data_IF_263161376555
#
_entry.id   IF_263161376555
#
_cell.length_a   1.000
_cell.length_b   1.000
_cell.length_c   1.000
_cell.angle_alpha   90.00
_cell.angle_beta   90.00
_cell.angle_gamma   90.00
#
_symmetry.space_group_name_H-M   'P 1'
#
loop_
_entity.id
_entity.type
_entity.pdbx_description
1 polymer ?
#
# COMPACT_ATOMS: atom_id res chain seq x y z
N UNK A 1 8.04 20.69 28.65
CA UNK A 1 7.68 21.68 27.40
C UNK A 1 8.65 22.35 26.97
N UNK A 2 8.43 22.58 25.52
CA UNK A 2 8.97 23.04 25.23
C UNK A 2 8.84 24.65 24.02
N UNK A 3 9.19 25.08 23.55
CA UNK A 3 8.98 26.34 22.69
C UNK A 3 9.94 26.30 21.43
N UNK A 4 8.94 26.37 20.10
CA UNK A 4 9.60 26.81 19.14
C UNK A 4 9.29 28.08 18.45
N UNK A 5 9.72 28.88 17.69
CA UNK A 5 9.90 29.88 17.32
C UNK A 5 9.57 30.04 15.62
N UNK A 6 8.38 30.03 15.07
CA UNK A 6 8.27 30.03 13.66
C UNK A 6 7.95 31.65 13.19
N UNK A 7 8.55 31.88 12.02
CA UNK A 7 8.08 32.71 11.10
C UNK A 7 7.06 32.77 9.64
N UNK A 8 6.19 33.15 10.06
CA UNK A 8 4.69 33.10 9.05
C UNK A 8 4.53 34.03 8.46
N UNK A 9 4.26 34.75 7.73
CA UNK A 9 4.01 36.03 6.76
C UNK A 9 4.75 37.54 7.27
N UNK A 10 5.96 37.10 7.27
CA UNK A 10 7.24 37.89 8.43
C UNK A 10 6.76 38.03 9.70
N UNK A 11 5.73 37.49 10.32
CA UNK A 11 5.46 37.36 11.76
C UNK A 11 6.44 36.51 12.48
N UNK A 12 6.77 36.49 13.54
CA UNK A 12 7.15 35.43 14.73
C UNK A 12 6.19 34.82 15.94
N UNK A 13 5.86 33.59 15.45
CA UNK A 13 5.18 32.90 16.43
C UNK A 13 5.78 31.77 17.34
N UNK A 14 5.32 32.01 18.70
CA UNK A 14 5.71 31.21 19.95
C UNK A 14 4.41 30.04 19.92
N UNK A 15 5.14 28.64 19.51
CA UNK A 15 4.26 27.66 19.87
C UNK A 15 4.86 26.32 19.97
N UNK A 16 4.09 25.94 21.29
CA UNK A 16 4.74 25.15 21.94
C UNK A 16 4.16 23.90 21.83
N UNK A 17 5.66 23.15 22.31
CA UNK A 17 5.56 21.28 21.91
C UNK A 17 6.25 20.50 22.57
N UNK A 18 6.07 19.52 22.38
CA UNK A 18 6.81 18.50 23.11
C UNK A 18 8.47 18.36 22.98
N UNK A 19 9.16 17.79 23.96
CA UNK A 19 10.88 18.22 24.09
C UNK A 19 11.36 17.25 22.62
N UNK A 20 12.26 18.16 22.33
CA UNK A 20 12.66 17.49 20.96
C UNK A 20 12.18 17.38 19.64
N UNK A 21 10.84 17.82 19.67
CA UNK A 21 10.09 18.28 18.56
C UNK A 21 10.06 19.77 17.77
N UNK A 22 11.04 20.27 18.24
CA UNK A 22 11.00 22.13 18.16
C UNK A 22 11.68 21.88 16.27
N UNK A 23 12.79 21.54 15.94
CA UNK A 23 13.02 21.03 14.49
C UNK A 23 11.79 21.03 13.83
N UNK A 24 11.12 19.76 13.88
CA UNK A 24 9.87 19.81 12.89
C UNK A 24 8.74 20.86 12.87
N UNK A 25 8.59 21.61 14.63
CA UNK A 25 7.90 22.77 14.41
C UNK A 25 8.16 23.58 13.27
N UNK A 26 9.55 24.02 13.78
CA UNK A 26 10.28 25.15 12.81
C UNK A 26 10.18 24.40 11.31
N UNK A 27 10.34 23.59 10.77
CA UNK A 27 10.17 23.05 9.49
C UNK A 27 8.99 23.28 9.26
N UNK A 28 7.89 22.86 9.60
CA UNK A 28 6.46 23.05 9.56
C UNK A 28 6.01 24.54 9.41
N UNK A 29 6.46 25.22 10.07
CA UNK A 29 6.48 26.86 10.30
C UNK A 29 6.86 27.14 8.85
N UNK A 30 7.82 26.79 8.69
CA UNK A 30 8.37 27.19 6.99
C UNK A 30 8.12 26.98 5.71
N UNK A 31 7.62 25.32 5.86
CA UNK A 31 6.43 24.89 4.69
C UNK A 31 5.28 25.83 4.92
N UNK A 32 4.69 26.41 5.91
CA UNK A 32 3.52 26.77 5.90
C UNK A 32 3.48 28.58 5.23
N UNK A 33 4.79 28.76 5.57
CA UNK A 33 5.56 30.31 5.55
C UNK A 33 5.85 30.73 3.61
N UNK A 34 6.41 29.41 3.25
CA UNK A 34 6.86 28.84 1.96
C UNK A 34 5.04 29.00 1.05
N UNK A 35 4.28 28.39 1.08
CA UNK A 35 2.85 28.25 0.68
C UNK A 35 2.24 29.85 0.83
N UNK A 36 2.69 30.71 1.82
CA UNK A 36 1.61 31.94 2.26
C UNK A 36 2.93 32.69 1.02
N UNK A 37 4.02 32.71 0.66
CA UNK A 37 4.70 33.66 -0.21
C UNK A 37 4.24 33.14 -1.36
N UNK A 38 4.00 32.11 -2.03
CA UNK A 38 3.34 31.59 -3.28
C UNK A 38 2.22 32.01 -3.27
N UNK A 39 1.20 32.03 -2.26
CA UNK A 39 0.06 32.73 -2.32
C UNK A 39 0.25 34.69 -3.15
N UNK A 40 0.91 34.61 -1.73
CA UNK A 40 0.98 36.54 -1.95
C UNK A 40 1.67 36.95 -3.38
N UNK A 41 2.60 36.51 -4.19
CA UNK A 41 3.01 36.34 -5.71
C UNK A 41 2.14 36.13 -6.67
N UNK A 42 0.51 35.09 -6.26
CA UNK A 42 -0.08 34.88 -7.31
C UNK A 42 -1.79 35.91 -7.26
N UNK A 43 -1.58 36.34 -6.07
CA UNK A 43 -2.92 37.04 -5.59
C UNK A 43 -2.84 38.55 -5.10
N UNK A 44 -1.23 38.97 -5.21
CA UNK A 44 -1.07 40.66 -4.58
C UNK A 44 -1.65 40.41 -3.22
N UNK A 45 -1.32 41.89 -2.96
CA UNK A 45 -1.78 42.31 -1.46
C UNK A 45 -3.18 42.36 -0.93
N UNK A 46 -3.60 41.05 -0.88
CA UNK A 46 -5.22 40.71 -0.54
C UNK A 46 -4.94 41.01 1.38
N UNK A 47 -4.34 41.04 1.57
CA UNK A 47 -4.15 40.66 2.94
C UNK A 47 -3.38 39.85 3.49
N UNK A 48 -2.62 39.39 4.85
CA UNK A 48 -1.97 38.62 5.23
C UNK A 48 -2.97 37.49 6.00
N UNK A 49 -4.01 37.90 6.24
CA UNK A 49 -5.66 36.76 7.36
C UNK A 49 -5.95 35.84 5.61
N UNK A 50 -6.25 37.42 4.91
CA UNK A 50 -6.91 36.23 3.93
C UNK A 50 -5.83 35.33 3.32
N UNK A 51 -4.54 35.65 3.14
CA UNK A 51 -3.95 34.72 2.54
C UNK A 51 -3.50 33.47 3.39
N UNK A 52 -3.23 33.73 5.00
CA UNK A 52 -3.43 32.62 6.19
C UNK A 52 -4.65 31.72 5.90
N UNK A 53 -5.99 32.17 5.67
CA UNK A 53 -7.06 31.64 4.85
C UNK A 53 -7.33 30.43 3.99
N UNK A 54 -6.50 31.29 2.82
CA UNK A 54 -6.36 30.56 1.71
C UNK A 54 -5.44 29.36 1.76
N UNK A 55 -4.49 29.81 2.76
CA UNK A 55 -3.12 28.47 2.68
C UNK A 55 -3.76 27.36 3.79
N UNK A 56 -4.84 27.62 5.00
CA UNK A 56 -4.93 26.88 5.73
C UNK A 56 -6.24 25.70 5.00
N UNK A 57 -7.03 26.36 3.84
CA UNK A 57 -7.67 25.50 3.46
C UNK A 57 -7.56 24.74 1.50
N UNK A 58 -6.17 25.41 1.48
CA UNK A 58 -4.91 24.71 0.23
C UNK A 58 -4.42 23.74 0.87
N UNK A 59 -3.83 23.44 2.61
CA UNK A 59 -3.78 22.45 2.91
C UNK A 59 -4.94 21.06 3.47
N UNK A 60 -5.85 21.95 3.79
CA UNK A 60 -6.63 20.78 4.27
C UNK A 60 -7.44 19.99 2.53
N UNK A 61 -7.56 20.60 2.06
CA UNK A 61 -8.18 20.20 0.34
C UNK A 61 -6.85 19.29 0.08
N UNK A 62 -5.44 19.69 0.23
CA UNK A 62 -4.61 18.77 -0.20
C UNK A 62 -3.91 17.00 0.66
N UNK A 63 -4.40 17.79 2.12
CA UNK A 63 -4.77 16.75 2.89
C UNK A 63 -5.59 15.81 2.90
N UNK A 64 -7.02 16.31 2.16
CA UNK A 64 -8.35 15.50 1.86
C UNK A 64 -8.24 14.74 0.38
N UNK A 65 -7.26 15.07 -0.24
CA UNK A 65 -7.23 14.29 -1.47
C UNK A 65 -6.08 13.14 -1.20
N UNK A 66 -5.23 13.56 -0.60
CA UNK A 66 -4.37 12.09 -0.05
C UNK A 66 -5.10 11.87 0.42
N UNK A 67 -6.00 11.74 1.45
CA UNK A 67 -6.71 10.68 2.47
C UNK A 67 -7.70 9.74 1.63
N UNK A 68 -7.95 9.96 0.22
CA UNK A 68 -9.58 9.22 -0.41
C UNK A 68 -8.28 8.72 -1.24
N UNK A 69 -7.24 9.31 -2.19
CA UNK A 69 -6.12 8.59 -2.43
C UNK A 69 -5.57 7.15 -1.42
N UNK A 70 -5.39 7.13 -0.42
CA UNK A 70 -4.80 6.19 0.14
C UNK A 70 -6.13 5.43 0.68
N UNK A 71 -7.10 5.81 1.08
CA UNK A 71 -8.08 5.00 0.67
C UNK A 71 -8.31 4.21 -0.32
N UNK A 72 -8.53 4.76 -1.23
CA UNK A 72 -8.45 3.58 -2.81
C UNK A 72 -7.49 3.13 -3.03
N UNK A 73 -6.25 3.03 -3.06
CA UNK A 73 -4.60 2.43 -2.39
C UNK A 73 -5.46 1.13 -1.28
N UNK A 74 -5.64 1.57 -0.68
CA UNK A 74 -6.03 0.17 1.02
C UNK A 74 -6.76 -0.54 0.37
N UNK A 75 -8.02 -0.35 -0.09
CA UNK A 75 -8.96 -1.02 -1.36
C UNK A 75 -8.54 -1.57 -2.17
N UNK A 76 -7.80 -1.35 -3.26
CA UNK A 76 -6.88 -2.24 -4.13
C UNK A 76 -6.25 -3.19 -3.58
N UNK A 77 -5.47 -2.75 -2.65
CA UNK A 77 -4.64 -3.68 -1.67
C UNK A 77 -5.51 -4.93 -1.42
N UNK A 78 -6.09 -4.51 -0.85
CA UNK A 78 -7.61 -5.46 0.29
C UNK A 78 -7.93 -6.38 -1.20
N UNK A 79 -8.61 -6.09 -2.09
CA UNK A 79 -8.81 -6.92 -3.43
C UNK A 79 -7.96 -7.75 -4.03
N UNK A 80 -6.77 -7.19 -4.33
CA UNK A 80 -5.44 -8.22 -4.86
C UNK A 80 -5.13 -9.13 -3.65
N UNK A 81 -5.19 -8.66 -2.47
CA UNK A 81 -4.78 -9.96 -1.49
C UNK A 81 -5.65 -11.08 -1.56
N UNK A 82 -7.32 -10.54 -1.79
CA UNK A 82 -8.07 -11.80 -1.41
C UNK A 82 -8.52 -12.46 -2.72
N UNK A 83 -8.07 -11.59 -4.32
CA UNK A 83 -7.81 -12.73 -5.13
C UNK A 83 -6.43 -13.63 -5.60
N UNK A 84 -5.28 -12.87 -4.30
CA UNK A 84 -4.30 -13.88 -4.56
C UNK A 84 -4.67 -15.30 -3.58
N UNK A 85 -5.36 -15.09 -2.85
CA UNK A 85 -5.41 -16.16 -1.97
C UNK A 85 -6.44 -17.09 -2.58
N UNK A 86 -7.50 -16.58 -3.16
CA UNK A 86 -8.12 -17.66 -4.02
C UNK A 86 -7.11 -18.34 -5.66
N UNK A 87 -6.55 -17.55 -6.09
CA UNK A 87 -5.80 -18.09 -6.72
C UNK A 87 -4.95 -19.12 -6.43
N UNK A 88 -4.46 -18.80 -5.13
CA UNK A 88 -3.40 -19.82 -4.23
C UNK A 88 -4.19 -21.21 -4.05
N UNK A 89 -5.23 -21.05 -3.62
CA UNK A 89 -6.39 -22.03 -3.29
C UNK A 89 -6.78 -22.76 -4.49
N UNK A 90 -7.47 -21.86 -5.56
CA UNK A 90 -7.43 -22.59 -6.80
C UNK A 90 -5.91 -23.44 -7.70
N UNK A 91 -4.95 -23.02 -7.12
CA UNK A 91 -3.88 -24.00 -7.98
C UNK A 91 -3.38 -24.97 -6.97
N UNK A 92 -3.77 -24.49 -5.33
CA UNK A 92 -3.37 -25.84 -4.38
C UNK A 92 -4.58 -27.32 -5.35
N UNK A 93 -5.50 -26.41 -5.16
CA UNK A 93 -6.61 -27.74 -5.89
C UNK A 93 -6.38 -28.21 -7.35
N UNK A 94 -5.71 -27.43 -8.24
CA UNK A 94 -5.59 -28.09 -9.82
C UNK A 94 -4.39 -29.35 -9.73
N UNK A 95 -3.48 -29.06 -8.52
CA UNK A 95 -2.53 -29.45 -8.25
C UNK A 95 -1.89 -30.55 -7.52
N UNK A 96 -3.46 -30.90 -6.53
CA UNK A 96 -3.88 -32.01 -6.04
C UNK A 96 -4.25 -33.04 -6.75
N UNK A 97 -5.57 -32.61 -7.47
CA UNK A 97 -5.97 -33.32 -8.68
C UNK A 97 -5.17 -33.88 -9.54
N UNK A 98 -3.78 -33.27 -10.35
CA UNK A 98 -3.03 -33.65 -10.52
C UNK A 98 -2.18 -35.11 -10.28
N UNK A 99 -1.65 -34.60 -9.08
CA UNK A 99 -0.79 -35.98 -8.32
C UNK A 99 -1.56 -36.86 -8.16
N UNK A 100 -2.85 -36.56 -7.77
CA UNK A 100 -3.91 -37.90 -7.45
C UNK A 100 -3.99 -38.53 -9.31
N UNK A 101 -4.16 -38.20 -10.16
CA UNK A 101 -3.97 -38.61 -11.59
C UNK A 101 -3.05 -39.17 -11.99
N UNK A 102 -2.13 -38.55 -11.84
CA UNK A 102 -0.51 -38.51 -12.26
C UNK A 102 -0.66 -40.50 -11.33
N UNK A 103 -0.61 -40.50 -9.99
CA UNK A 103 -0.65 -41.73 -9.16
C UNK A 103 -1.57 -42.72 -9.72
N UNK A 104 -3.10 -42.61 -10.23
CA UNK A 104 -3.66 -43.60 -10.76
C UNK A 104 -3.08 -44.20 -12.03
N UNK A 105 -2.52 -43.14 -12.69
CA UNK A 105 -2.06 -43.45 -14.09
C UNK A 105 -1.12 -44.87 -13.53
N UNK A 106 0.13 -44.51 -12.77
CA UNK A 106 1.36 -44.99 -12.80
C UNK A 106 0.68 -46.47 -12.14
N UNK A 107 -0.42 -46.44 -10.94
CA UNK A 107 -0.80 -47.99 -10.43
C UNK A 107 -1.68 -48.78 -11.74
N UNK A 108 -1.91 -48.08 -12.73
CA UNK A 108 -2.24 -49.09 -13.90
C UNK A 108 -1.34 -49.03 -14.78
N UNK A 109 -0.62 -48.40 -14.81
CA UNK A 109 0.51 -49.13 -16.02
C UNK A 109 1.61 -50.09 -14.84
N UNK A 110 1.64 -50.19 -13.61
CA UNK A 110 2.29 -51.34 -12.72
C UNK A 110 1.40 -52.21 -12.66
N UNK A 111 0.07 -52.31 -12.77
CA UNK A 111 -0.60 -53.74 -12.65
C UNK A 111 -0.99 -53.84 -14.78
N UNK A 112 -0.91 -53.09 -15.29
CA UNK A 112 -0.73 -53.78 -17.16
C UNK A 112 0.54 -54.48 -17.08
N UNK A 113 1.90 -54.01 -16.33
CA UNK A 113 3.00 -54.38 -16.78
C UNK A 113 3.15 -56.03 -15.79
N UNK A 114 2.65 -56.10 -14.54
CA UNK A 114 2.50 -57.54 -13.90
C UNK A 114 1.26 -58.48 -14.52
N UNK A 115 0.39 -57.80 -15.25
CA UNK A 115 -0.40 -58.87 -16.42
C UNK A 115 0.13 -59.06 -17.28
N UNK A 116 1.04 -58.16 -18.24
CA UNK A 116 1.61 -59.11 -19.51
C UNK A 116 2.87 -59.93 -18.88
N UNK A 117 3.71 -60.16 -18.07
CA UNK A 117 4.60 -60.46 -17.29
C UNK A 117 4.10 -61.84 -16.97
N UNK A 118 3.42 -61.76 -16.34
CA UNK A 118 2.78 -63.26 -15.88
C UNK A 118 2.15 -64.07 -17.16
N UNK A 119 1.82 -63.61 -17.82
CA UNK A 119 1.41 -64.12 -19.41
C UNK A 119 2.66 -64.38 -20.40
N UNK A 120 3.48 -64.09 -19.79
CA UNK A 120 4.99 -64.64 -20.52
C UNK A 120 5.42 -65.62 -20.07
N UNK A 121 5.03 -66.33 -18.99
CA UNK A 121 5.99 -67.39 -18.65
C UNK A 121 5.33 -68.87 -19.09
N UNK A 122 6.03 -69.81 -20.32
CA UNK A 122 5.43 -70.40 -20.94
C UNK A 122 5.36 -71.99 -19.88
N UNK A 123 4.55 -72.60 -19.93
CA UNK A 123 4.63 -74.07 -19.25
C UNK A 123 5.41 -75.06 -19.59
N UNK A 124 6.09 -75.05 -19.15
CA UNK A 124 7.27 -75.87 -19.53
C UNK A 124 6.72 -77.12 -19.37
N UNK A 125 6.95 -78.37 -19.95
CA UNK A 125 6.25 -79.73 -19.55
C UNK A 125 7.32 -80.50 -18.51
#
# INVERSE_FOLDING_TARGET
>A
MAVAVVTVAGRAYRVGCEQGDEPRIEALGRLVDERIEKLRGGFGEIGDQRLLVMGALGFADEAEDQRLRAEALQKEVETLRAERVERDAREAAVEARLAEKVTDAADRLAKLARDLAGRGEPETP
#
